data_IF_189552627108
#
_entry.id   IF_189552627108
#
_cell.length_a   1.000
_cell.length_b   1.000
_cell.length_c   1.000
_cell.angle_alpha   90.00
_cell.angle_beta   90.00
_cell.angle_gamma   90.00
#
_symmetry.space_group_name_H-M   'P 1'
#
loop_
_entity.id
_entity.type
_entity.pdbx_description
1 polymer ?
#
# COMPACT_ATOMS: atom_id res chain seq x y z
N UNK A 1 48.20 3.29 0.93
CA UNK A 1 46.82 3.13 0.77
C UNK A 1 46.07 2.92 1.85
N UNK A 2 45.57 3.42 2.95
CA UNK A 2 44.84 3.26 4.23
C UNK A 2 43.66 3.17 3.62
N UNK A 3 43.13 1.71 3.94
CA UNK A 3 41.15 1.47 3.89
C UNK A 3 40.54 2.49 4.60
N UNK A 4 39.62 2.98 3.30
CA UNK A 4 38.82 4.38 3.70
C UNK A 4 38.03 4.02 4.55
N UNK A 5 38.17 4.43 6.06
CA UNK A 5 36.88 4.27 7.08
C UNK A 5 35.53 4.08 6.77
N UNK A 6 34.71 3.77 6.65
CA UNK A 6 33.40 3.36 6.03
C UNK A 6 33.05 4.27 7.12
N UNK A 7 32.30 5.54 7.15
CA UNK A 7 31.53 6.21 8.40
C UNK A 7 30.38 4.88 8.77
N UNK A 8 30.71 5.12 9.96
CA UNK A 8 29.96 4.50 10.62
C UNK A 8 28.38 5.24 10.52
N UNK A 9 27.37 4.69 10.48
CA UNK A 9 26.24 5.08 10.13
C UNK A 9 25.32 5.98 11.47
N UNK A 10 25.00 7.00 10.93
CA UNK A 10 24.57 7.96 12.49
C UNK A 10 23.89 7.06 13.57
N UNK A 11 23.95 7.32 14.53
CA UNK A 11 23.23 6.54 16.01
C UNK A 11 21.79 7.25 16.06
N UNK A 12 21.00 6.29 16.19
CA UNK A 12 19.78 7.08 16.65
C UNK A 12 19.62 7.99 17.60
N UNK A 13 18.23 9.14 16.91
CA UNK A 13 18.62 10.60 17.56
C UNK A 13 17.05 10.40 17.50
N UNK A 14 16.26 10.71 18.97
CA UNK A 14 15.37 11.07 19.38
C UNK A 14 14.64 11.97 18.35
N UNK A 15 13.23 12.34 18.11
CA UNK A 15 13.03 13.12 16.84
C UNK A 15 12.62 14.48 17.79
N UNK A 16 13.42 15.34 17.48
CA UNK A 16 13.17 17.08 17.27
C UNK A 16 12.01 17.62 16.91
N UNK A 17 11.57 16.84 16.15
CA UNK A 17 10.60 18.44 15.19
C UNK A 17 9.36 17.38 14.79
N UNK A 18 8.40 18.14 14.74
CA UNK A 18 6.95 17.01 14.11
C UNK A 18 6.29 16.80 15.42
N UNK A 19 4.94 15.89 15.07
CA UNK A 19 4.13 14.88 15.90
C UNK A 19 4.78 14.62 17.14
N UNK A 20 5.93 13.38 17.24
CA UNK A 20 6.40 12.57 17.80
C UNK A 20 7.45 13.71 18.86
N UNK A 21 7.62 14.68 18.49
CA UNK A 21 8.69 15.57 19.91
C UNK A 21 7.97 15.88 21.05
N UNK A 22 6.60 16.18 20.63
CA UNK A 22 5.47 16.29 21.80
C UNK A 22 4.45 15.32 22.19
N UNK A 23 5.07 13.69 22.30
CA UNK A 23 5.14 12.59 22.98
C UNK A 23 5.72 12.60 23.94
N UNK A 24 5.48 12.22 25.12
CA UNK A 24 5.96 11.35 26.29
C UNK A 24 7.06 10.71 25.60
N UNK A 25 8.41 10.64 25.86
CA UNK A 25 9.54 9.59 24.98
C UNK A 25 9.16 8.14 25.33
N UNK A 26 8.35 7.83 26.66
CA UNK A 26 8.32 6.57 26.60
C UNK A 26 7.29 5.87 25.50
N UNK A 27 6.35 6.76 24.56
CA UNK A 27 5.49 6.69 23.86
C UNK A 27 5.87 6.51 22.41
N UNK A 28 7.20 7.63 22.19
CA UNK A 28 7.96 7.77 20.83
C UNK A 28 8.02 6.41 20.09
N UNK A 29 8.83 5.19 20.42
CA UNK A 29 8.88 4.55 20.06
C UNK A 29 7.83 3.37 19.60
N UNK A 30 6.38 3.87 20.12
CA UNK A 30 5.04 3.05 19.65
C UNK A 30 5.01 3.37 18.64
N UNK A 31 4.79 4.91 18.49
CA UNK A 31 4.45 6.37 17.50
C UNK A 31 5.56 5.96 16.14
N UNK A 32 6.78 5.62 16.24
CA UNK A 32 7.79 5.44 15.29
C UNK A 32 7.29 4.38 14.84
N UNK A 33 6.81 3.23 15.65
CA UNK A 33 6.74 1.61 15.06
C UNK A 33 5.84 1.63 14.12
N UNK A 34 4.11 2.29 14.27
CA UNK A 34 2.72 2.33 14.09
C UNK A 34 3.13 3.52 12.44
N UNK A 35 4.67 4.34 12.32
CA UNK A 35 4.83 5.53 11.15
C UNK A 35 3.77 6.68 11.70
N UNK A 36 3.52 7.02 12.92
CA UNK A 36 2.42 7.95 12.62
C UNK A 36 2.82 9.18 12.25
N UNK A 37 4.61 9.62 12.24
CA UNK A 37 5.20 10.18 11.28
C UNK A 37 5.04 10.29 9.89
N UNK A 38 4.60 9.48 9.41
CA UNK A 38 4.38 9.21 8.05
C UNK A 38 3.36 8.50 7.77
N UNK A 39 2.32 9.04 7.47
CA UNK A 39 1.29 8.87 6.99
C UNK A 39 0.74 8.29 6.03
N UNK A 40 1.59 8.47 4.61
CA UNK A 40 1.36 8.05 3.93
C UNK A 40 0.89 6.83 3.17
N UNK A 41 1.39 5.91 4.62
CA UNK A 41 0.98 4.51 4.33
C UNK A 41 -0.51 4.21 4.49
N UNK A 42 -0.89 4.92 5.22
CA UNK A 42 -2.20 4.81 5.87
C UNK A 42 -3.55 5.35 4.27
N UNK A 43 -3.06 6.39 4.20
CA UNK A 43 -3.66 6.93 2.78
C UNK A 43 -3.18 5.86 1.15
N UNK A 44 -2.97 4.80 1.45
CA UNK A 44 -2.63 4.08 0.23
C UNK A 44 -3.39 3.03 0.13
N UNK A 45 -3.86 2.62 1.75
CA UNK A 45 -4.28 1.34 2.53
C UNK A 45 -5.73 1.86 2.14
N UNK A 46 -6.19 2.98 2.20
CA UNK A 46 -7.58 3.34 2.62
C UNK A 46 -8.09 3.89 1.14
N UNK A 47 -7.29 3.94 0.17
CA UNK A 47 -7.71 4.18 -1.24
C UNK A 47 -8.74 3.30 -1.95
N UNK A 48 -8.39 1.92 -2.01
CA UNK A 48 -8.84 0.74 -1.95
C UNK A 48 -10.42 0.51 -1.52
N UNK A 49 -10.00 0.85 0.08
CA UNK A 49 -11.17 0.84 0.70
C UNK A 49 -12.15 2.01 0.11
N UNK A 50 -11.95 3.06 0.02
CA UNK A 50 -12.57 4.21 -1.06
C UNK A 50 -13.35 3.72 -2.28
N UNK A 51 -12.60 3.22 -2.80
CA UNK A 51 -12.71 2.33 -3.91
C UNK A 51 -14.27 1.65 -4.17
N UNK A 52 -13.71 0.62 -2.90
CA UNK A 52 -14.56 -0.23 -3.10
C UNK A 52 -16.20 -0.07 -2.70
N UNK A 53 -16.00 1.34 -1.52
CA UNK A 53 -17.48 2.03 -1.47
C UNK A 53 -18.16 2.36 -2.54
N UNK A 54 -17.38 3.59 -3.17
CA UNK A 54 -17.84 3.78 -3.97
C UNK A 54 -18.30 2.64 -5.50
N UNK A 55 -17.72 2.05 -5.40
CA UNK A 55 -17.89 0.69 -6.26
C UNK A 55 -19.04 -0.22 -6.03
N UNK A 56 -19.57 -0.63 -4.85
CA UNK A 56 -20.76 -0.47 -4.21
C UNK A 56 -22.00 0.08 -4.68
N UNK A 57 -21.65 1.21 -4.48
CA UNK A 57 -22.63 2.10 -4.94
C UNK A 57 -23.56 1.88 -6.45
N UNK A 58 -22.43 1.54 -7.20
CA UNK A 58 -22.42 1.36 -8.39
C UNK A 58 -22.80 -0.02 -8.80
N UNK A 59 -22.93 -1.55 -8.30
CA UNK A 59 -23.35 -2.37 -8.07
C UNK A 59 -24.85 -2.29 -7.25
N UNK A 60 -24.66 -1.41 -6.27
CA UNK A 60 -26.52 -1.80 -6.08
C UNK A 60 -27.49 -1.49 -6.69
N UNK A 61 -28.37 -2.33 -6.35
CA UNK A 61 -29.70 -2.41 -7.07
C UNK A 61 -30.78 -1.13 -6.42
N UNK A 62 -30.49 -0.67 -5.59
CA UNK A 62 -31.18 0.61 -5.38
C UNK A 62 -30.21 1.90 -4.87
N UNK A 63 -30.16 3.18 -4.92
CA UNK A 63 -29.03 4.07 -4.22
C UNK A 63 -29.15 4.05 -2.82
N UNK A 64 -27.63 3.87 -2.70
CA UNK A 64 -27.14 4.10 -1.50
C UNK A 64 -27.44 5.41 -0.91
N UNK A 65 -27.82 5.61 0.50
CA UNK A 65 -28.22 6.98 1.12
C UNK A 65 -26.22 7.54 1.40
N UNK A 66 -26.60 8.38 0.73
CA UNK A 66 -25.36 9.38 0.91
C UNK A 66 -24.80 9.53 2.56
N UNK A 67 -25.78 9.62 3.77
CA UNK A 67 -24.77 9.46 5.06
C UNK A 67 -24.34 8.09 5.82
N UNK A 68 -25.17 7.38 4.90
CA UNK A 68 -24.73 5.74 5.37
C UNK A 68 -23.21 5.58 4.78
N UNK A 69 -23.06 5.99 3.12
CA UNK A 69 -21.59 6.05 2.88
C UNK A 69 -20.50 6.66 2.99
N UNK A 70 -21.05 7.92 3.84
CA UNK A 70 -19.94 8.64 4.37
C UNK A 70 -19.90 8.24 5.87
N UNK A 71 -20.35 7.18 6.53
CA UNK A 71 -20.02 6.99 7.78
C UNK A 71 -19.20 5.54 7.32
N UNK A 72 -19.35 4.71 6.54
CA UNK A 72 -18.63 3.64 6.19
C UNK A 72 -17.21 3.98 5.78
N UNK A 73 -17.18 5.20 5.30
CA UNK A 73 -15.65 5.80 4.80
C UNK A 73 -14.93 6.28 5.84
N UNK A 74 -15.99 7.05 6.96
CA UNK A 74 -15.17 7.02 8.24
C UNK A 74 -14.68 5.85 8.97
N UNK A 75 -15.75 5.13 9.32
CA UNK A 75 -15.13 3.66 10.06
C UNK A 75 -14.14 2.90 9.25
N UNK A 76 -14.16 3.15 7.99
CA UNK A 76 -12.93 2.24 7.64
C UNK A 76 -11.54 3.25 6.99
N UNK A 77 -11.88 4.65 7.53
CA UNK A 77 -10.49 5.74 7.76
C UNK A 77 -10.11 5.16 9.10
N UNK A 78 -10.43 4.83 10.09
CA UNK A 78 -10.24 3.94 11.39
C UNK A 78 -9.86 2.75 11.33
N UNK A 79 -10.78 1.85 10.74
CA UNK A 79 -10.09 0.65 10.19
C UNK A 79 -8.69 0.29 9.64
N UNK A 80 -8.79 1.48 8.80
CA UNK A 80 -7.55 1.44 7.62
C UNK A 80 -6.26 2.14 8.67
N UNK A 81 -6.54 2.99 9.39
CA UNK A 81 -5.39 3.32 10.49
C UNK A 81 -4.64 2.23 11.66
N UNK A 82 -5.81 1.59 12.00
CA UNK A 82 -5.57 0.46 12.96
C UNK A 82 -5.13 -0.40 12.03
N UNK A 83 -5.23 -1.17 11.18
CA UNK A 83 -4.57 -2.28 10.28
C UNK A 83 -3.36 -1.72 9.64
N UNK A 84 -3.24 -1.07 9.13
CA UNK A 84 -2.25 -0.42 8.78
C UNK A 84 -0.50 0.24 10.01
N UNK A 85 -1.28 0.25 11.19
CA UNK A 85 -0.20 0.23 12.27
C UNK A 85 -0.02 -1.08 12.79
N UNK A 86 -0.74 -1.80 13.19
CA UNK A 86 -0.93 -3.52 13.04
C UNK A 86 0.34 -4.44 12.44
N UNK A 87 -0.12 -3.97 10.69
CA UNK A 87 0.75 -4.70 9.79
C UNK A 87 2.20 -3.90 9.84
N UNK A 88 2.45 -2.55 10.23
CA UNK A 88 3.80 -2.17 10.24
C UNK A 88 4.60 -2.70 11.76
N UNK A 89 3.88 -2.86 12.42
CA UNK A 89 4.33 -3.80 14.31
C UNK A 89 4.81 -5.05 13.95
N UNK A 90 3.61 -5.82 13.01
CA UNK A 90 3.99 -7.31 12.69
C UNK A 90 5.08 -7.24 12.06
N UNK A 91 5.18 -6.33 11.07
CA UNK A 91 6.41 -6.90 9.96
C UNK A 91 7.72 -6.23 10.26
N UNK A 92 7.69 -5.43 11.11
CA UNK A 92 9.51 -4.89 12.07
C UNK A 92 9.54 -6.14 13.21
N UNK A 93 8.42 -6.84 13.56
CA UNK A 93 8.94 -7.90 14.47
C UNK A 93 9.62 -9.45 13.42
N UNK A 94 8.30 -9.40 12.37
CA UNK A 94 9.02 -10.51 11.69
C UNK A 94 10.38 -10.15 10.90
N UNK A 95 10.65 -9.22 10.42
CA UNK A 95 11.88 -8.84 9.80
C UNK A 95 13.27 -8.54 10.74
N UNK A 96 12.53 -8.51 11.80
CA UNK A 96 13.77 -7.52 12.73
C UNK A 96 15.31 -7.93 12.83
N UNK A 97 15.17 -9.35 12.10
CA UNK A 97 16.85 -9.55 12.45
C UNK A 97 17.46 -9.11 11.07
N UNK A 98 16.51 -8.93 9.64
CA UNK A 98 16.94 -8.41 8.63
C UNK A 98 17.08 -6.65 8.89
N UNK A 99 16.65 -6.23 9.05
CA UNK A 99 16.09 -4.47 9.89
C UNK A 99 18.01 -4.56 10.76
N UNK A 100 17.70 -5.09 11.11
CA UNK A 100 19.31 -4.69 12.27
C UNK A 100 20.61 -4.74 11.26
N UNK A 101 20.24 -5.29 10.20
CA UNK A 101 21.73 -5.59 9.29
C UNK A 101 21.68 -4.41 7.92
N UNK A 102 20.83 -3.97 7.93
CA UNK A 102 20.32 -2.84 6.80
C UNK A 102 20.48 -1.07 7.47
N UNK A 103 21.10 -0.35 6.79
CA UNK A 103 21.19 0.90 6.85
C UNK A 103 20.79 1.55 7.56
N UNK A 104 19.14 1.28 6.42
CA UNK A 104 17.67 1.98 6.36
C UNK A 104 17.12 1.34 7.93
N UNK A 105 16.65 0.50 8.04
CA UNK A 105 16.21 -0.20 9.09
C UNK A 105 16.21 -0.89 10.21
N UNK A 106 18.05 -0.59 10.56
CA UNK A 106 18.56 -0.83 11.95
C UNK A 106 18.11 0.35 13.12
N UNK A 107 17.48 1.53 12.61
CA UNK A 107 16.85 2.26 13.62
C UNK A 107 15.64 2.15 13.79
N UNK A 108 14.94 0.96 13.06
CA UNK A 108 13.61 0.85 13.90
C UNK A 108 13.55 0.63 15.25
N UNK A 109 12.30 0.93 15.92
CA UNK A 109 11.93 0.54 17.20
C UNK A 109 12.80 -0.94 17.94
N UNK A 110 11.76 -1.87 17.40
CA UNK A 110 12.05 -3.18 17.18
C UNK A 110 13.31 -3.95 17.40
N UNK A 111 14.29 -3.26 16.33
CA UNK A 111 15.67 -3.70 15.85
C UNK A 111 16.51 -3.17 16.24
N UNK A 112 16.55 -2.22 16.94
CA UNK A 112 17.14 -1.16 17.69
C UNK A 112 17.17 -1.63 19.51
N UNK A 113 15.98 -2.30 19.98
CA UNK A 113 15.98 -2.96 20.96
C UNK A 113 15.04 -1.70 22.36
N UNK A 114 14.47 -0.49 21.40
CA UNK A 114 13.57 0.37 22.32
C UNK A 114 12.32 -0.53 22.17
N UNK A 115 11.90 -1.85 21.56
CA UNK A 115 10.36 -2.25 21.94
C UNK A 115 11.26 -3.92 21.98
N UNK A 116 10.44 -4.53 23.31
CA UNK A 116 11.23 -5.98 22.88
C UNK A 116 10.16 -6.68 21.92
N UNK A 117 10.55 -7.79 21.30
CA UNK A 117 9.53 -8.45 20.08
C UNK A 117 8.30 -9.10 20.83
N UNK A 118 8.37 -9.15 22.40
CA UNK A 118 7.11 -9.37 23.17
C UNK A 118 6.00 -8.20 22.89
N UNK A 119 6.96 -7.30 23.13
CA UNK A 119 5.81 -5.54 23.51
C UNK A 119 5.53 -5.56 21.74
N UNK A 120 6.20 -6.33 20.42
CA UNK A 120 5.71 -5.48 19.70
C UNK A 120 4.21 -6.54 19.12
N UNK A 121 4.27 -8.04 19.40
CA UNK A 121 3.53 -8.42 19.26
C UNK A 121 2.28 -8.34 19.73
N UNK A 122 2.43 -7.96 21.22
CA UNK A 122 0.96 -7.93 21.75
C UNK A 122 0.70 -6.22 21.29
N UNK A 123 1.16 -5.35 21.36
CA UNK A 123 1.09 -3.91 20.12
C UNK A 123 0.40 -4.29 19.25
N UNK A 124 0.77 -4.90 18.23
CA UNK A 124 -0.09 -5.48 17.18
C UNK A 124 -1.51 -6.35 16.85
N UNK A 125 -1.14 -6.89 18.14
CA UNK A 125 -2.52 -7.87 18.55
C UNK A 125 -3.15 -7.13 18.97
N UNK A 126 -3.24 -5.80 20.02
CA UNK A 126 -3.76 -4.90 20.14
C UNK A 126 -4.53 -4.03 18.94
N UNK A 127 -3.73 -3.50 18.20
CA UNK A 127 -4.28 -2.66 17.22
C UNK A 127 -5.25 -3.20 16.12
N UNK A 128 -5.06 -4.69 16.43
CA UNK A 128 -5.89 -5.55 15.10
C UNK A 128 -7.19 -5.33 15.89
N UNK A 129 -7.06 -6.03 17.80
CA UNK A 129 -8.30 -6.20 18.61
C UNK A 129 -9.09 -4.52 18.18
N UNK A 130 -8.43 -3.34 18.28
CA UNK A 130 -9.42 -1.87 18.40
C UNK A 130 -9.44 -2.00 16.77
N UNK A 131 -9.11 -2.05 15.36
CA UNK A 131 -10.06 -2.08 14.21
C UNK A 131 -11.04 -2.53 13.97
N UNK A 132 -10.71 -4.39 15.04
CA UNK A 132 -12.05 -5.23 14.77
C UNK A 132 -13.12 -4.11 15.19
N UNK A 133 -13.16 -3.74 16.82
CA UNK A 133 -13.44 -2.53 17.40
C UNK A 133 -14.35 -1.33 16.63
N UNK A 134 -13.68 -0.81 15.40
CA UNK A 134 -14.01 -0.36 15.00
C UNK A 134 -15.18 -0.60 13.93
N UNK A 135 -15.15 -1.98 13.43
CA UNK A 135 -16.00 -2.77 12.74
C UNK A 135 -17.07 -2.82 12.97
N UNK A 136 -17.88 -2.42 14.37
CA UNK A 136 -18.58 -3.36 15.11
C UNK A 136 -20.34 -3.39 14.42
N UNK A 137 -20.41 -2.18 13.31
CA UNK A 137 -21.75 -1.83 12.94
C UNK A 137 -21.91 -2.70 11.46
N UNK A 138 -20.34 -3.47 11.02
CA UNK A 138 -20.50 -3.92 10.13
C UNK A 138 -21.28 -5.67 9.63
N UNK A 139 -21.88 -6.18 8.84
CA UNK A 139 -21.97 -7.05 8.63
C UNK A 139 -21.14 -8.16 8.68
N UNK A 140 -21.53 -9.32 9.15
CA UNK A 140 -20.51 -10.50 8.98
C UNK A 140 -19.65 -10.59 8.02
N UNK A 141 -20.14 -10.96 7.13
CA UNK A 141 -19.30 -11.15 5.75
C UNK A 141 -18.21 -10.43 5.59
N UNK A 142 -18.34 -8.45 5.90
CA UNK A 142 -17.72 -7.72 5.90
C UNK A 142 -16.48 -7.95 7.20
N UNK A 143 -16.83 -8.30 8.13
CA UNK A 143 -16.13 -8.38 9.51
C UNK A 143 -15.24 -9.84 8.75
N UNK A 144 -15.35 -10.75 8.42
CA UNK A 144 -15.30 -11.91 7.30
C UNK A 144 -13.78 -11.71 6.49
N UNK A 145 -14.65 -10.77 5.74
CA UNK A 145 -13.58 -10.06 4.39
C UNK A 145 -12.29 -9.98 5.45
N UNK A 146 -12.68 -8.62 6.90
CA UNK A 146 -11.59 -8.26 7.02
C UNK A 146 -10.87 -8.96 8.24
N UNK A 147 -11.06 -10.43 8.31
CA UNK A 147 -10.26 -11.21 8.76
C UNK A 147 -9.15 -11.80 8.22
N UNK A 148 -10.12 -12.29 6.90
CA UNK A 148 -9.25 -12.28 5.81
C UNK A 148 -8.30 -11.61 5.18
N UNK A 149 -8.11 -10.34 5.25
CA UNK A 149 -7.29 -9.32 4.94
C UNK A 149 -5.89 -9.16 6.43
N UNK A 150 -6.42 -9.33 7.36
CA UNK A 150 -5.46 -9.67 8.60
C UNK A 150 -4.67 -10.73 8.52
N UNK A 151 -4.89 -12.12 8.34
CA UNK A 151 -4.66 -13.36 8.08
C UNK A 151 -3.42 -13.09 6.69
N UNK A 152 -3.68 -12.39 5.62
CA UNK A 152 -2.95 -12.22 4.64
C UNK A 152 -1.94 -11.16 4.77
N UNK A 153 -2.53 -10.00 5.97
CA UNK A 153 -1.38 -9.08 6.21
C UNK A 153 -0.27 -9.69 6.96
N UNK A 154 -0.90 -11.55 7.93
CA UNK A 154 0.23 -11.86 8.84
C UNK A 154 0.94 -12.60 8.19
N UNK A 155 0.14 -13.03 6.68
CA UNK A 155 1.46 -14.42 6.22
C UNK A 155 2.52 -13.35 5.13
N UNK A 156 1.69 -12.31 4.57
CA UNK A 156 3.20 -11.15 3.37
C UNK A 156 4.64 -11.26 3.81
N UNK A 157 4.32 -10.96 5.31
CA UNK A 157 6.24 -10.46 5.29
C UNK A 157 7.04 -11.75 5.31
N UNK A 158 6.74 -13.36 5.49
CA UNK A 158 6.98 -13.99 5.23
C UNK A 158 7.67 -14.50 3.44
N UNK A 159 6.84 -14.28 2.97
CA UNK A 159 6.85 -14.14 1.47
C UNK A 159 8.20 -13.73 1.03
N UNK A 160 8.62 -12.94 0.97
CA UNK A 160 10.34 -12.54 1.43
C UNK A 160 11.39 -13.69 1.16
N UNK A 161 11.33 -14.88 2.02
CA UNK A 161 11.92 -16.00 2.39
C UNK A 161 11.17 -16.89 1.42
N UNK A 162 10.16 -16.84 0.79
CA UNK A 162 10.07 -18.07 0.24
C UNK A 162 10.03 -17.85 -1.39
N UNK A 163 9.75 -16.86 -1.60
CA UNK A 163 9.32 -16.41 -3.30
C UNK A 163 9.64 -14.87 -4.23
N UNK A 164 9.79 -14.95 -5.11
CA UNK A 164 10.25 -13.33 -6.09
C UNK A 164 8.86 -12.76 -5.87
N UNK A 165 7.93 -13.23 -5.59
CA UNK A 165 6.51 -12.62 -5.97
C UNK A 165 5.86 -12.46 -4.63
N UNK A 166 6.52 -11.44 -3.72
CA UNK A 166 5.85 -11.10 -2.29
C UNK A 166 5.18 -9.99 -2.37
N UNK A 167 4.69 -9.52 -3.67
CA UNK A 167 4.00 -8.25 -3.70
C UNK A 167 2.72 -8.68 -4.27
N UNK A 168 2.44 -10.22 -4.52
CA UNK A 168 0.87 -10.48 -4.73
C UNK A 168 0.37 -10.41 -3.59
N UNK A 169 1.05 -11.51 -2.61
CA UNK A 169 -0.19 -11.34 -1.34
C UNK A 169 -0.30 -10.04 -0.37
N UNK A 170 0.65 -9.31 -0.75
CA UNK A 170 0.78 -7.59 -0.36
C UNK A 170 -0.80 -7.26 -1.34
N UNK A 171 -0.42 -7.45 -2.89
CA UNK A 171 -1.67 -6.89 -3.22
C UNK A 171 -3.14 -7.44 -2.68
N UNK A 172 -3.09 -8.88 -2.45
CA UNK A 172 -4.04 -9.63 -2.42
C UNK A 172 -4.79 -8.94 -1.51
N UNK A 173 -3.73 -8.76 -0.14
CA UNK A 173 -4.43 -8.02 0.96
C UNK A 173 -4.75 -6.60 1.20
N UNK A 174 -4.38 -6.01 0.40
CA UNK A 174 -5.27 -4.51 -0.14
C UNK A 174 -6.32 -4.74 -0.79
N UNK A 175 -6.53 -5.87 -2.01
CA UNK A 175 -7.48 -5.87 -2.78
C UNK A 175 -8.89 -6.64 -2.21
N UNK A 176 -9.17 -6.98 -0.71
CA UNK A 176 -10.13 -7.40 0.08
C UNK A 176 -10.96 -6.49 0.25
N UNK A 177 -10.35 -4.81 0.22
CA UNK A 177 -11.33 -3.84 0.33
C UNK A 177 -12.36 -3.90 -0.76
N UNK A 178 -12.49 -4.47 -1.75
CA UNK A 178 -13.17 -4.01 -3.00
C UNK A 178 -13.98 -5.32 -2.98
N UNK A 179 -14.17 -6.14 -1.80
CA UNK A 179 -15.38 -7.36 -1.53
C UNK A 179 -16.02 -6.88 -0.21
N UNK A 180 -14.73 -6.24 0.61
CA UNK A 180 -15.38 -5.97 2.53
C UNK A 180 -15.99 -4.95 2.32
N UNK A 181 -15.30 -3.43 1.49
CA UNK A 181 -16.55 -2.22 1.68
C UNK A 181 -17.45 -2.55 1.19
N UNK A 182 -18.48 -3.16 -0.26
CA UNK A 182 -19.68 -3.53 -0.85
C UNK A 182 -20.74 -4.41 0.78
N UNK A 183 -19.55 -5.42 0.99
CA UNK A 183 -20.51 -5.74 2.10
C UNK A 183 -21.07 -5.07 3.39
N UNK A 184 -19.92 -3.68 3.55
CA UNK A 184 -20.40 -3.28 4.82
C UNK A 184 -21.61 -1.97 5.00
N UNK A 185 -22.27 -1.58 3.35
CA UNK A 185 -23.16 -1.10 2.76
C UNK A 185 -24.15 -2.04 2.45
N UNK A 186 -23.96 -3.24 2.42
CA UNK A 186 -25.18 -4.04 2.38
C UNK A 186 -25.74 -4.79 1.05
N UNK A 187 -24.29 -4.73 -0.12
CA UNK A 187 -24.33 -4.85 -1.24
C UNK A 187 -23.56 -6.47 -1.00
N UNK A 188 -24.27 -7.49 -1.88
CA UNK A 188 -23.26 -8.57 -2.46
C UNK A 188 -22.04 -8.57 -3.36
N UNK A 189 -21.29 -8.35 -3.18
CA UNK A 189 -20.06 -8.39 -4.77
C UNK A 189 -19.66 -9.22 -5.29
N UNK A 190 -20.19 -10.65 -4.35
CA UNK A 190 -20.11 -11.86 -4.93
C UNK A 190 -20.95 -13.00 -5.55
N UNK A 191 -22.55 -12.08 -6.04
CA UNK A 191 -23.37 -12.17 -6.51
C UNK A 191 -23.21 -12.89 -7.81
N UNK A 192 -23.92 -13.53 -8.55
CA UNK A 192 -23.97 -13.95 -10.21
C UNK A 192 -23.67 -12.62 -11.03
N UNK A 193 -24.20 -11.38 -11.29
CA UNK A 193 -24.41 -10.16 -11.49
C UNK A 193 -22.97 -9.49 -11.40
N UNK A 194 -22.58 -9.88 -10.09
CA UNK A 194 -21.68 -8.95 -9.82
C UNK A 194 -19.85 -9.46 -9.68
N UNK A 195 -20.21 -10.66 -9.84
CA UNK A 195 -19.03 -11.31 -9.70
C UNK A 195 -17.39 -11.23 -10.09
N UNK A 196 -18.16 -10.69 -11.52
CA UNK A 196 -16.99 -10.22 -13.40
C UNK A 196 -16.48 -9.20 -12.75
N UNK A 197 -16.71 -7.69 -12.01
CA UNK A 197 -16.89 -6.42 -12.26
C UNK A 197 -15.37 -6.74 -10.94
N UNK A 198 -16.57 -7.60 -9.85
CA UNK A 198 -15.82 -7.78 -8.69
C UNK A 198 -14.42 -8.08 -8.55
N UNK A 199 -13.80 -9.46 -9.59
CA UNK A 199 -12.73 -10.44 -9.54
C UNK A 199 -11.87 -9.73 -10.36
N UNK A 200 -12.99 -8.56 -11.78
CA UNK A 200 -11.59 -7.80 -12.42
C UNK A 200 -10.97 -6.12 -11.49
N UNK A 201 -11.67 -6.23 -10.30
CA UNK A 201 -11.32 -4.94 -9.51
C UNK A 201 -10.31 -5.59 -8.57
N UNK A 202 -10.83 -6.40 -8.41
CA UNK A 202 -9.85 -7.33 -7.02
C UNK A 202 -7.81 -8.17 -7.92
N UNK A 203 -8.36 -8.09 -8.88
CA UNK A 203 -7.30 -8.47 -9.81
C UNK A 203 -6.10 -7.07 -10.09
N UNK A 204 -7.33 -5.68 -10.76
CA UNK A 204 -6.69 -4.86 -10.73
C UNK A 204 -5.90 -4.13 -9.67
N UNK A 205 -6.34 -4.13 -8.50
CA UNK A 205 -5.64 -3.70 -7.06
C UNK A 205 -4.06 -4.67 -6.74
N UNK A 206 -4.22 -5.98 -6.96
CA UNK A 206 -3.72 -7.10 -6.68
C UNK A 206 -2.39 -5.97 -7.76
N UNK A 207 -2.81 -6.08 -9.19
CA UNK A 207 -1.65 -5.65 -9.95
C UNK A 207 -1.05 -4.08 -10.28
N UNK A 208 -2.15 -3.22 -9.50
CA UNK A 208 -1.48 -1.73 -8.73
C UNK A 208 -0.41 -2.02 -7.98
N UNK A 209 -0.45 -2.75 -6.52
CA UNK A 209 0.34 -2.83 -5.91
C UNK A 209 1.33 -3.18 -6.20
N UNK A 210 1.24 -4.89 -6.95
CA UNK A 210 2.76 -4.93 -7.41
C UNK A 210 3.35 -3.76 -8.35
N UNK A 211 2.71 -3.19 -9.54
CA UNK A 211 3.47 -2.23 -9.83
C UNK A 211 3.79 -0.90 -8.93
N UNK A 212 3.16 -0.30 -8.19
CA UNK A 212 3.58 0.51 -7.10
C UNK A 212 5.26 -0.04 -6.64
N UNK A 213 4.79 -1.58 -5.56
CA UNK A 213 5.65 -1.89 -4.87
C UNK A 213 7.22 -2.28 -5.46
N UNK A 214 6.90 -2.60 -7.30
CA UNK A 214 8.18 -2.93 -8.36
C UNK A 214 8.80 -1.74 -8.22
N UNK A 215 8.29 -0.64 -8.77
CA UNK A 215 8.77 0.65 -8.44
C UNK A 215 9.58 1.20 -7.38
N UNK A 216 9.05 1.01 -6.55
CA UNK A 216 9.72 1.49 -5.05
C UNK A 216 11.25 0.32 -4.82
N UNK A 217 10.93 -0.74 -4.98
CA UNK A 217 11.87 -1.92 -4.92
C UNK A 217 12.73 -1.31 -5.49
N UNK A 218 12.51 -1.20 -6.64
CA UNK A 218 13.90 -0.67 -7.71
C UNK A 218 15.05 0.09 -7.06
N UNK A 219 14.52 0.75 -6.32
CA UNK A 219 16.12 1.26 -5.53
C UNK A 219 16.06 0.76 -4.73
N UNK A 220 15.95 -0.29 -4.33
CA UNK A 220 16.90 -1.03 -3.24
C UNK A 220 17.44 -2.26 -4.03
N UNK A 221 17.56 -2.59 -5.29
CA UNK A 221 17.81 -3.74 -5.72
C UNK A 221 19.33 -4.13 -5.88
N UNK A 222 20.12 -3.55 -5.62
CA UNK A 222 21.77 -3.46 -5.38
C UNK A 222 21.93 -4.08 -4.48
N UNK A 223 21.20 -3.50 -3.49
CA UNK A 223 21.53 -4.10 -1.79
C UNK A 223 20.71 -5.58 -1.79
N UNK A 224 19.86 -5.61 -2.16
CA UNK A 224 19.19 -6.91 -2.59
C UNK A 224 19.80 -7.75 -3.03
N UNK A 225 20.45 -7.63 -4.01
CA UNK A 225 21.36 -8.20 -4.77
C UNK A 225 22.61 -8.79 -3.91
N UNK A 226 23.06 -8.32 -3.57
CA UNK A 226 24.08 -8.55 -2.12
C UNK A 226 23.64 -9.49 -1.10
N UNK A 227 22.28 -8.91 -0.84
CA UNK A 227 22.04 -9.94 0.49
C UNK A 227 21.41 -11.20 -0.04
N UNK A 228 21.58 -11.64 -0.81
CA UNK A 228 20.77 -12.36 -1.62
C UNK A 228 18.91 -12.59 -1.24
N UNK A 229 18.22 -11.52 -1.36
CA UNK A 229 17.06 -11.12 -0.84
C UNK A 229 16.12 -11.41 -2.00
N UNK A 230 14.98 -12.27 -2.29
CA UNK A 230 14.45 -12.93 -3.31
C UNK A 230 13.23 -11.38 -3.64
N UNK A 231 13.10 -10.88 -4.86
CA UNK A 231 11.98 -9.90 -5.10
C UNK A 231 11.94 -10.18 -6.75
N UNK A 232 10.58 -9.24 -7.06
CA UNK A 232 10.96 -9.03 -8.32
C UNK A 232 11.38 -7.96 -9.22
N UNK A 233 11.65 -7.09 -8.48
CA UNK A 233 13.20 -6.46 -8.87
C UNK A 233 14.10 -6.78 -9.08
N UNK A 234 14.61 -7.93 -8.34
CA UNK A 234 15.68 -8.42 -8.54
C UNK A 234 15.69 -9.71 -9.78
N UNK A 235 14.73 -10.00 -9.76
CA UNK A 235 14.29 -11.12 -11.28
C UNK A 235 14.02 -10.39 -12.66
N UNK A 236 13.33 -9.50 -12.78
CA UNK A 236 13.12 -8.29 -13.53
C UNK A 236 13.87 -7.44 -13.50
N UNK A 237 15.45 -7.01 -13.19
CA UNK A 237 16.04 -6.04 -13.10
C UNK A 237 16.34 -5.96 -14.88
N UNK A 238 16.31 -6.72 -15.94
CA UNK A 238 17.19 -6.37 -17.14
C UNK A 238 15.49 -6.16 -18.02
N UNK A 239 14.43 -7.03 -17.23
CA UNK A 239 13.38 -6.39 -18.14
C UNK A 239 12.47 -5.86 -17.47
N UNK A 240 12.82 -4.83 -16.67
CA UNK A 240 11.90 -4.26 -15.97
C UNK A 240 10.77 -3.01 -16.61
N UNK A 241 11.26 -2.47 -17.87
CA UNK A 241 10.39 -1.24 -18.69
C UNK A 241 9.02 -2.56 -19.01
N UNK A 242 9.29 -4.06 -19.67
CA UNK A 242 8.44 -4.89 -20.09
C UNK A 242 7.20 -5.12 -19.04
N UNK A 243 8.46 -5.69 -18.08
CA UNK A 243 7.40 -5.82 -16.52
C UNK A 243 6.38 -4.87 -16.44
N UNK A 244 6.79 -3.17 -16.07
CA UNK A 244 6.12 -2.24 -16.10
C UNK A 244 5.01 -2.25 -16.71
N UNK A 245 5.13 -2.24 -18.19
CA UNK A 245 4.33 -1.93 -19.15
C UNK A 245 3.35 -3.10 -18.88
N UNK A 246 3.42 -4.03 -18.86
CA UNK A 246 3.05 -5.52 -18.96
C UNK A 246 1.48 -5.28 -17.75
N UNK A 247 2.41 -4.72 -16.32
CA UNK A 247 1.41 -4.72 -15.00
C UNK A 247 0.29 -3.25 -15.43
N UNK A 248 0.62 -2.41 -16.31
CA UNK A 248 -0.21 -1.70 -16.76
C UNK A 248 -1.11 -1.81 -17.72
N UNK A 249 -0.45 -2.54 -18.77
CA UNK A 249 -1.67 -2.96 -19.92
C UNK A 249 -2.91 -3.72 -19.38
N UNK A 250 -2.16 -4.99 -18.21
CA UNK A 250 -2.96 -5.91 -17.13
C UNK A 250 -3.80 -4.86 -16.27
N UNK A 251 -3.52 -3.88 -15.82
CA UNK A 251 -4.84 -2.82 -14.97
C UNK A 251 -5.47 -2.20 -15.72
N UNK A 252 -4.79 -1.72 -16.94
CA UNK A 252 -6.21 -1.08 -17.93
C UNK A 252 -7.14 -2.33 -18.52
N UNK A 253 -6.88 -2.61 -18.89
CA UNK A 253 -7.40 -4.33 -19.80
C UNK A 253 -8.86 -4.52 -18.13
N UNK A 254 -8.14 -4.44 -17.17
CA UNK A 254 -9.46 -5.51 -16.13
C UNK A 254 -9.78 -3.93 -15.85
N UNK A 255 -9.75 -2.70 -15.49
CA UNK A 255 -10.66 -1.71 -15.46
C UNK A 255 -11.62 -1.10 -16.85
N UNK A 256 -10.70 -1.33 -17.93
CA UNK A 256 -11.99 -1.39 -18.75
C UNK A 256 -13.05 -2.81 -18.88
N UNK A 257 -12.57 -3.93 -18.14
CA UNK A 257 -13.75 -5.25 -18.47
C UNK A 257 -15.11 -4.85 -17.01
N UNK A 258 -14.24 -4.23 -16.12
CA UNK A 258 -14.89 -3.97 -15.05
C UNK A 258 -15.83 -2.62 -15.28
N UNK A 259 -15.46 -1.93 -15.77
CA UNK A 259 -16.32 -0.83 -16.70
C UNK A 259 -16.86 -0.82 -17.47
N UNK A 260 -17.46 -1.82 -18.24
CA UNK A 260 -18.34 -2.14 -19.34
C UNK A 260 -19.22 -3.26 -18.43
N UNK A 261 -19.02 -3.77 -17.65
CA UNK A 261 -19.60 -5.21 -17.07
C UNK A 261 -20.54 -4.27 -16.02
N UNK A 262 -19.98 -3.08 -15.33
CA UNK A 262 -21.27 -2.07 -14.76
C UNK A 262 -22.00 -0.85 -15.39
N UNK A 263 -21.44 -0.90 -16.45
CA UNK A 263 -21.90 0.17 -17.03
C UNK A 263 -21.77 1.53 -17.07
N UNK A 264 -20.47 2.25 -16.90
CA UNK A 264 -19.93 2.93 -15.98
C UNK A 264 -19.91 4.52 -17.15
N UNK A 265 -19.63 5.45 -17.29
CA UNK A 265 -19.83 6.78 -18.03
C UNK A 265 -18.72 6.69 -18.94
N UNK A 266 -18.82 7.28 -19.86
CA UNK A 266 -17.62 7.68 -20.60
C UNK A 266 -16.45 8.40 -20.19
N UNK A 267 -16.67 9.08 -18.92
CA UNK A 267 -16.06 9.42 -18.61
C UNK A 267 -14.96 8.65 -17.47
N UNK A 268 -15.28 7.78 -17.07
CA UNK A 268 -14.67 6.44 -16.25
C UNK A 268 -13.45 6.22 -17.17
N UNK A 269 -13.69 5.95 -18.73
CA UNK A 269 -12.92 5.32 -19.42
C UNK A 269 -11.88 6.42 -19.90
N UNK A 270 -12.38 7.16 -19.61
CA UNK A 270 -11.18 9.03 -20.27
C UNK A 270 -10.14 8.38 -19.12
N UNK A 271 -10.67 8.39 -17.97
CA UNK A 271 -10.17 9.40 -16.60
C UNK A 271 -8.94 8.18 -16.21
N UNK A 272 -9.55 6.74 -16.09
CA UNK A 272 -9.15 5.32 -16.04
C UNK A 272 -7.97 4.58 -16.68
N UNK A 273 -8.60 4.80 -17.86
CA UNK A 273 -8.11 3.70 -18.93
C UNK A 273 -7.22 4.32 -20.16
N UNK A 274 -7.37 6.03 -20.78
CA UNK A 274 -6.81 6.62 -21.64
C UNK A 274 -5.76 7.65 -20.77
N UNK A 275 -6.03 8.00 -19.56
CA UNK A 275 -5.25 9.32 -18.98
C UNK A 275 -6.07 10.37 -19.43
N UNK A 276 -5.50 11.37 -18.22
CA UNK A 276 -6.10 12.55 -18.89
C UNK A 276 -5.43 13.20 -20.66
N UNK A 277 -6.29 13.03 -21.75
CA UNK A 277 -5.67 14.01 -22.04
C UNK A 277 -4.86 15.11 -22.85
N UNK A 278 -3.53 15.49 -22.73
CA UNK A 278 -2.96 16.33 -22.29
C UNK A 278 -3.04 17.44 -23.24
N UNK A 279 -4.00 18.31 -22.75
CA UNK A 279 -3.86 19.71 -22.94
C UNK A 279 -3.03 20.33 -22.30
N UNK A 280 -1.63 21.10 -23.33
CA UNK A 280 -0.36 21.64 -22.66
C UNK A 280 -0.75 22.64 -21.69
N UNK A 281 -1.72 23.28 -20.90
CA UNK A 281 -2.01 24.41 -20.30
C UNK A 281 -2.60 24.43 -19.28
N UNK A 282 -2.80 23.44 -18.02
CA UNK A 282 -3.78 23.50 -17.42
C UNK A 282 -2.96 22.29 -16.10
N UNK A 283 -2.73 21.78 -15.16
CA UNK A 283 -2.18 21.13 -14.44
C UNK A 283 -3.39 20.35 -13.79
N UNK A 284 -4.15 19.13 -14.42
CA UNK A 284 -4.82 17.86 -14.05
C UNK A 284 -4.67 16.77 -14.12
N UNK A 285 -4.80 16.30 -12.69
CA UNK A 285 -4.75 15.12 -12.33
C UNK A 285 -4.53 14.00 -12.90
N UNK A 286 -3.11 13.23 -13.20
CA UNK A 286 -2.70 12.37 -13.76
C UNK A 286 -2.48 10.67 -12.57
N UNK A 287 -3.42 9.55 -13.16
CA UNK A 287 -3.07 8.58 -12.73
C UNK A 287 -2.44 7.74 -13.87
N UNK A 288 -0.82 8.15 -13.62
CA UNK A 288 -0.40 7.00 -14.41
C UNK A 288 0.72 7.26 -15.49
N UNK A 289 1.04 8.62 -16.10
CA UNK A 289 2.13 8.71 -17.03
C UNK A 289 3.56 8.52 -16.76
N UNK A 290 4.37 7.42 -17.48
CA UNK A 290 5.67 7.23 -17.42
C UNK A 290 6.56 7.89 -18.87
N UNK A 291 6.78 9.36 -18.33
CA UNK A 291 7.49 9.87 -18.98
C UNK A 291 9.15 9.69 -19.42
N UNK A 292 9.71 8.73 -20.37
CA UNK A 292 10.85 8.67 -20.54
C UNK A 292 11.62 10.12 -21.60
N UNK A 293 12.79 10.06 -21.26
CA UNK A 293 13.75 10.21 -21.62
C UNK A 293 15.24 9.96 -21.23
N UNK A 294 15.56 10.18 -19.91
CA UNK A 294 16.29 9.72 -18.74
C UNK A 294 16.43 10.05 -17.51
N UNK A 295 14.92 10.30 -17.14
CA UNK A 295 14.61 10.22 -15.70
C UNK A 295 13.09 9.49 -15.38
N UNK A 296 12.76 8.57 -14.82
CA UNK A 296 11.50 8.28 -14.46
C UNK A 296 11.12 8.91 -13.30
N UNK A 297 9.77 9.70 -13.11
CA UNK A 297 9.05 10.61 -12.33
C UNK A 297 7.63 9.79 -12.37
N UNK A 298 7.80 9.12 -11.05
CA UNK A 298 5.83 8.91 -11.14
C UNK A 298 5.12 9.56 -9.98
N UNK A 299 4.26 10.58 -10.93
CA UNK A 299 3.56 11.52 -10.24
C UNK A 299 2.48 11.31 -9.59
N UNK A 300 1.97 10.97 -8.07
CA UNK A 300 0.64 10.58 -7.89
C UNK A 300 0.38 11.50 -7.56
N UNK A 301 -0.42 12.94 -7.52
CA UNK A 301 -0.68 14.07 -6.76
C UNK A 301 -2.42 13.80 -6.82
N UNK A 302 -2.94 13.81 -5.29
CA UNK A 302 -4.04 14.55 -4.36
C UNK A 302 -3.71 15.94 -4.08
N UNK A 303 -4.41 17.14 -4.62
CA UNK A 303 -3.86 18.33 -3.85
C UNK A 303 -2.17 18.53 -3.86
N UNK A 304 -1.48 18.74 -4.53
CA UNK A 304 -0.45 19.62 -4.85
C UNK A 304 0.82 18.92 -3.90
N UNK A 305 0.49 17.77 -3.49
CA UNK A 305 2.14 16.72 -2.70
C UNK A 305 2.64 15.95 -4.53
N UNK A 306 3.24 16.66 -5.18
CA UNK A 306 4.14 15.73 -5.67
C UNK A 306 5.37 14.69 -5.09
N UNK A 307 5.35 13.84 -5.01
CA UNK A 307 6.12 13.15 -4.54
C UNK A 307 7.09 12.26 -5.71
N UNK A 308 8.45 13.82 -5.79
CA UNK A 308 9.50 13.36 -6.96
C UNK A 308 10.04 12.54 -6.25
N UNK A 309 10.32 11.14 -7.23
CA UNK A 309 11.63 10.38 -6.60
C UNK A 309 12.37 10.47 -7.83
N UNK A 310 13.33 11.44 -7.22
CA UNK A 310 14.30 12.43 -8.44
C UNK A 310 15.58 11.06 -7.68
N UNK A 311 16.16 10.40 -8.45
CA UNK A 311 17.18 9.62 -8.74
C UNK A 311 18.32 10.03 -9.54
N UNK A 312 18.72 11.34 -8.81
CA UNK A 312 20.26 11.69 -9.72
C UNK A 312 21.22 10.38 -10.06
N UNK A 313 21.24 9.93 -11.27
CA UNK A 313 22.21 8.87 -11.07
C UNK A 313 23.52 9.37 -11.60
N UNK A 314 24.16 9.34 -10.38
CA UNK A 314 25.93 9.62 -10.24
C UNK A 314 26.71 8.87 -11.09
N UNK A 315 27.08 9.52 -12.80
CA UNK A 315 28.14 9.10 -13.45
C UNK A 315 28.87 9.13 -13.18
N UNK A 316 29.72 8.22 -12.27
CA UNK A 316 30.86 8.47 -12.28
C UNK A 316 31.64 8.86 -13.50
N UNK A 317 32.23 9.94 -13.51
CA UNK A 317 33.30 10.53 -14.61
C UNK A 317 34.70 10.37 -13.55
#
# INVERSE_FOLDING_TARGET
MAPGKVSSPPLYSPPTKGLLSYLPASWVPYAELIRLDKPHGIYMILYPYILGTLYAAKISSAPLPLPLVLNRIIQLTIWTFFLRSAGCAWNDNIDQDYDRQTARCRNRPIARGAISTFQGHVYATALIALGFLSLQEFPFESKASAAVAVVLACVYPFGKRFTHFAQVPLGATLSVAIVLAPYSVGVDPLSEANILPTASLVACIIMLVMFYDVVYARADTADDLKSGVKGMAVLFRNWMTTLLLSLITGITALLFVAGQSTGMSALFFQLSVTGPAKDDHDGIICIMFLHTKDQLSVTMGINGCTVNIEQKARRRK
#
